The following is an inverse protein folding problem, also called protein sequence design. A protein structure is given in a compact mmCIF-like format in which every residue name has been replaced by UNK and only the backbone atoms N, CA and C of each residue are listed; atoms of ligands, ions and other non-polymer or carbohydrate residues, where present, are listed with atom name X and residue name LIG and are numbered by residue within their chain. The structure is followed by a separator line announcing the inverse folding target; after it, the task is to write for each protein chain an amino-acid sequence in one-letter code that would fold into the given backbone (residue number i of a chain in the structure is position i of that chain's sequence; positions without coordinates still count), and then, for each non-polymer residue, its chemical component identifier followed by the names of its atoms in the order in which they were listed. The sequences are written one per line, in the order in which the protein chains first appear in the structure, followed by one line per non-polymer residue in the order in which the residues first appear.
data_IF_295167854910
#
_entry.id   IF_295167854910
#
_cell.length_a   1.000
_cell.length_b   1.000
_cell.length_c   1.000
_cell.angle_alpha   90.00
_cell.angle_beta   90.00
_cell.angle_gamma   90.00
#
_symmetry.space_group_name_H-M   'P 1'
#
loop_
_entity.id
_entity.type
_entity.pdbx_description
1 polymer ?
#
# COMPACT_ATOMS: atom_id res chain seq x y z
N UNK A 1 -18.55 28.26 -3.19
CA UNK A 1 -18.72 27.85 -1.98
C UNK A 1 -19.67 28.62 -1.61
N UNK A 2 -20.81 27.62 -0.47
CA UNK A 2 -21.88 28.46 -0.09
C UNK A 2 -21.34 29.20 1.17
N UNK A 3 -21.89 30.63 1.36
CA UNK A 3 -21.54 31.54 2.54
C UNK A 3 -21.73 30.57 3.75
N UNK A 4 -22.80 30.12 3.48
CA UNK A 4 -23.20 29.27 5.45
C UNK A 4 -22.13 28.15 5.57
N UNK A 5 -21.99 27.60 4.48
CA UNK A 5 -20.38 26.84 4.63
C UNK A 5 -19.44 27.36 5.55
N UNK A 6 -19.30 28.46 4.54
CA UNK A 6 -17.71 29.29 5.15
C UNK A 6 -18.41 29.57 6.35
N UNK A 7 -19.63 29.97 6.72
CA UNK A 7 -19.47 30.86 8.13
C UNK A 7 -19.56 29.81 9.06
N UNK A 8 -20.10 28.67 8.74
CA UNK A 8 -19.69 27.21 9.86
C UNK A 8 -18.53 27.04 10.36
N UNK A 9 -17.53 26.77 8.81
CA UNK A 9 -16.24 26.39 9.04
C UNK A 9 -15.73 27.50 9.96
N UNK A 10 -15.85 28.61 10.22
CA UNK A 10 -15.69 29.76 10.65
C UNK A 10 -15.86 29.69 12.17
N UNK A 11 -17.02 29.26 12.59
CA UNK A 11 -17.08 29.32 13.95
C UNK A 11 -16.42 27.76 14.59
N UNK A 12 -15.85 26.91 13.98
CA UNK A 12 -14.61 26.45 14.84
C UNK A 12 -13.52 26.46 14.21
N UNK A 13 -12.62 26.86 15.24
CA UNK A 13 -11.43 26.90 15.02
C UNK A 13 -10.69 26.26 14.44
N UNK A 14 -10.59 24.90 14.14
CA UNK A 14 -9.81 23.89 13.61
C UNK A 14 -10.69 23.35 12.55
N UNK A 15 -11.52 24.05 11.78
CA UNK A 15 -11.91 23.42 11.09
C UNK A 15 -11.84 25.01 9.70
N UNK A 16 -11.26 25.32 9.09
CA UNK A 16 -10.42 26.15 7.99
C UNK A 16 -10.77 25.74 6.82
N UNK A 17 -10.95 26.00 5.78
CA UNK A 17 -11.67 25.31 4.65
C UNK A 17 -10.05 25.25 3.90
N UNK A 18 -9.24 25.58 4.36
CA UNK A 18 -7.73 25.17 3.85
C UNK A 18 -7.40 23.72 4.89
N UNK A 19 -7.88 23.61 5.56
CA UNK A 19 -7.23 22.05 7.02
C UNK A 19 -8.47 21.40 5.88
N UNK A 20 -9.54 21.65 5.83
CA UNK A 20 -10.44 20.59 5.19
C UNK A 20 -9.96 20.02 3.94
N UNK A 21 -9.42 20.84 3.02
CA UNK A 21 -8.58 19.97 1.90
C UNK A 21 -7.60 19.58 2.49
N UNK A 22 -6.38 19.88 3.24
CA UNK A 22 -5.39 18.99 3.51
C UNK A 22 -6.07 17.67 3.87
N UNK A 23 -7.14 17.51 4.84
CA UNK A 23 -7.49 16.20 5.04
C UNK A 23 -8.06 15.33 4.14
N UNK A 24 -9.07 16.33 2.83
CA UNK A 24 -9.77 15.34 2.09
C UNK A 24 -8.33 15.01 1.26
N UNK A 25 -7.44 15.37 1.23
CA UNK A 25 -6.32 15.06 0.51
C UNK A 25 -5.76 14.00 1.41
N UNK A 26 -5.33 14.07 2.01
CA UNK A 26 -4.97 13.06 3.13
C UNK A 26 -5.35 11.70 3.09
N UNK A 27 -6.85 11.75 3.08
CA UNK A 27 -7.83 10.86 3.04
C UNK A 27 -7.36 10.06 1.57
N UNK A 28 -7.82 10.84 0.46
CA UNK A 28 -7.06 10.31 -0.71
C UNK A 28 -6.16 9.44 -0.93
N UNK A 29 -4.97 10.20 0.06
CA UNK A 29 -3.41 9.93 -0.53
C UNK A 29 -3.31 8.26 0.35
N UNK A 30 -3.83 8.00 1.69
CA UNK A 30 -4.14 7.33 2.70
C UNK A 30 -5.34 6.13 1.64
N UNK A 31 -6.29 6.24 1.13
CA UNK A 31 -6.59 5.35 0.27
C UNK A 31 -6.40 4.78 -0.98
N UNK A 32 -5.33 5.70 -1.81
CA UNK A 32 -4.55 5.70 -2.71
C UNK A 32 -3.87 4.02 -2.02
N UNK A 33 -2.74 4.49 -1.20
CA UNK A 33 -1.77 3.41 -0.94
C UNK A 33 -2.51 1.72 -0.50
N UNK A 34 -3.55 2.54 0.42
CA UNK A 34 -4.29 1.21 0.80
C UNK A 34 -4.95 0.14 -0.45
N UNK A 35 -5.29 0.66 -1.22
CA UNK A 35 -5.56 0.24 -2.49
C UNK A 35 -4.21 -0.63 -3.13
N UNK A 36 -3.39 -0.38 -3.25
CA UNK A 36 -1.98 -1.24 -3.64
C UNK A 36 -1.36 -2.18 -2.52
N UNK A 37 -1.99 -1.85 -1.84
CA UNK A 37 -1.43 -2.53 -0.64
C UNK A 37 -2.39 -3.98 -0.62
N UNK A 38 -3.88 -3.47 -0.76
CA UNK A 38 -4.60 -4.66 -0.55
C UNK A 38 -4.29 -5.47 -2.28
N UNK A 39 -4.12 -4.81 -3.28
CA UNK A 39 -3.51 -5.49 -4.36
C UNK A 39 -2.75 -6.42 -4.45
N UNK A 40 -1.47 -5.95 -3.68
CA UNK A 40 -0.16 -6.35 -3.49
C UNK A 40 -0.59 -7.87 -2.73
N UNK A 41 -1.71 -8.01 -1.59
CA UNK A 41 -1.59 -9.15 -0.63
C UNK A 41 -2.25 -9.59 -1.53
N UNK A 42 -3.09 -9.26 -2.16
CA UNK A 42 -3.90 -10.35 -3.05
C UNK A 42 -3.03 -11.08 -3.78
N UNK A 43 -1.74 -10.67 -4.64
CA UNK A 43 -1.15 -11.16 -5.41
C UNK A 43 -0.05 -11.91 -5.03
N UNK A 44 -0.11 -11.67 -3.63
CA UNK A 44 1.09 -12.48 -2.79
C UNK A 44 0.10 -13.45 -2.15
N UNK A 45 -1.00 -13.66 -1.83
CA UNK A 45 -1.80 -14.85 -1.74
C UNK A 45 -2.15 -15.60 -2.47
N UNK A 46 -2.48 -15.66 -3.22
CA UNK A 46 -2.83 -16.60 -4.82
C UNK A 46 -1.11 -16.78 -5.34
N UNK A 47 0.17 -16.29 -4.68
CA UNK A 47 1.08 -16.81 -5.54
C UNK A 47 1.86 -17.88 -4.46
N UNK A 48 1.29 -17.59 -3.12
CA UNK A 48 1.92 -18.36 -1.80
C UNK A 48 0.81 -19.92 -2.10
N UNK A 49 -0.34 -19.54 -2.35
CA UNK A 49 -0.88 -20.83 -2.47
C UNK A 49 -0.56 -21.42 -4.32
N UNK A 50 -0.02 -20.63 -4.98
CA UNK A 50 0.15 -21.10 -6.53
C UNK A 50 1.43 -22.20 -5.90
N UNK A 51 2.10 -21.71 -5.11
CA UNK A 51 3.82 -22.71 -4.85
C UNK A 51 3.78 -23.51 -4.19
N UNK A 52 2.75 -23.20 -2.61
CA UNK A 52 2.61 -23.98 -1.71
C UNK A 52 3.57 -23.25 -0.63
N UNK A 53 4.20 -22.60 -0.60
CA UNK A 53 4.84 -21.64 0.32
C UNK A 53 4.41 -21.07 1.47
N UNK A 54 4.16 -21.62 2.70
CA UNK A 54 3.79 -20.90 4.22
C UNK A 54 4.31 -19.44 4.40
N UNK A 55 3.26 -18.62 4.92
CA UNK A 55 3.75 -17.08 5.49
C UNK A 55 4.84 -17.35 6.43
N UNK A 56 5.01 -18.26 7.10
CA UNK A 56 6.71 -18.89 7.88
C UNK A 56 7.87 -18.70 6.78
N UNK A 57 7.75 -19.48 5.92
CA UNK A 57 8.41 -20.14 4.98
C UNK A 57 9.12 -17.99 4.10
N UNK A 58 7.59 -17.59 3.93
CA UNK A 58 7.83 -16.37 2.92
C UNK A 58 9.09 -14.99 3.93
N UNK A 59 8.53 -15.42 5.71
CA UNK A 59 8.96 -14.39 6.79
C UNK A 59 10.58 -14.73 6.57
N UNK A 60 10.84 -16.24 6.82
CA UNK A 60 12.17 -16.93 6.16
C UNK A 60 13.28 -15.96 5.59
N UNK A 61 12.60 -16.00 4.09
CA UNK A 61 13.12 -15.62 3.07
C UNK A 61 13.11 -13.96 3.16
N UNK A 62 12.29 -13.52 3.44
CA UNK A 62 12.07 -11.53 3.76
C UNK A 62 13.13 -11.46 4.58
N UNK A 63 13.96 -12.87 5.56
CA UNK A 63 14.30 -11.82 6.92
C UNK A 63 13.67 -10.78 7.73
N UNK A 64 12.17 -11.41 7.61
CA UNK A 64 11.08 -10.83 8.82
C UNK A 64 10.74 -11.68 9.72
N UNK A 65 9.55 -11.55 10.63
CA UNK A 65 8.56 -12.08 11.08
C UNK A 65 7.47 -12.78 10.59
N UNK A 66 6.87 -13.41 11.24
CA UNK A 66 6.05 -13.95 10.84
C UNK A 66 4.89 -12.92 11.20
N UNK A 67 4.74 -12.78 12.13
CA UNK A 67 3.67 -11.31 11.84
C UNK A 67 3.78 -10.56 11.30
N UNK A 68 4.49 -9.66 10.60
CA UNK A 68 4.67 -8.99 10.07
C UNK A 68 4.30 -9.56 8.44
N UNK A 69 4.86 -10.72 8.16
CA UNK A 69 3.81 -11.32 6.79
C UNK A 69 2.23 -11.47 6.95
N UNK A 70 2.24 -11.50 7.89
CA UNK A 70 0.52 -11.51 8.36
C UNK A 70 0.14 -10.31 8.18
N UNK A 71 0.46 -9.34 8.64
CA UNK A 71 0.72 -7.82 8.59
C UNK A 71 0.12 -7.39 7.05
N UNK A 72 1.40 -7.78 6.63
CA UNK A 72 1.13 -7.40 5.24
C UNK A 72 -0.11 -7.87 4.13
N UNK A 73 -0.53 -9.84 4.39
CA UNK A 73 -1.26 -10.27 3.53
C UNK A 73 -2.71 -9.67 4.28
N UNK A 74 -2.81 -8.88 5.35
CA UNK A 74 -4.27 -8.40 5.27
C UNK A 74 -4.42 -7.14 4.44
N UNK A 75 -3.63 -6.65 4.08
CA UNK A 75 -3.86 -5.28 2.87
C UNK A 75 -3.62 -4.19 4.07
N UNK A 76 -3.27 -4.11 4.92
CA UNK A 76 -3.34 -2.68 5.72
C UNK A 76 -2.10 -1.80 5.76
N UNK A 77 -1.05 -2.99 5.57
CA UNK A 77 0.14 -2.20 5.98
C UNK A 77 0.69 -1.35 4.60
N UNK A 78 1.26 -0.06 5.36
CA UNK A 78 1.92 0.68 4.86
C UNK A 78 3.53 0.24 3.75
N UNK A 79 3.53 0.01 2.86
CA UNK A 79 4.69 -0.88 2.19
C UNK A 79 5.70 0.43 1.78
N UNK A 80 7.01 0.25 2.17
CA UNK A 80 8.19 0.97 1.82
C UNK A 80 8.17 0.26 -0.20
N UNK A 81 9.62 0.39 -0.73
CA UNK A 81 9.46 0.82 -1.99
C UNK A 81 10.66 -0.52 -1.63
N UNK A 82 10.84 -0.41 -0.91
CA UNK A 82 12.47 -1.65 -0.23
C UNK A 82 11.54 -2.87 -0.04
N UNK A 83 10.38 -2.82 0.89
CA UNK A 83 9.67 -3.83 0.75
C UNK A 83 9.17 -4.54 -0.53
N UNK A 84 8.43 -3.87 -0.83
CA UNK A 84 7.81 -4.33 -2.02
C UNK A 84 8.97 -4.81 -3.68
N UNK A 85 9.69 -4.09 -3.49
CA UNK A 85 10.89 -4.68 -4.63
C UNK A 85 11.61 -6.11 -3.64
N UNK A 86 11.81 -6.13 -2.35
CA UNK A 86 12.04 -7.52 -1.96
C UNK A 86 11.14 -8.66 -2.02
N UNK A 87 9.81 -7.94 -1.93
CA UNK A 87 8.81 -9.41 -2.09
C UNK A 87 8.39 -9.70 -3.32
N UNK A 88 8.59 -9.22 -4.35
CA UNK A 88 8.46 -9.06 -5.72
C UNK A 88 9.78 -9.87 -6.21
N UNK A 89 10.81 -9.86 -5.71
CA UNK A 89 12.21 -10.51 -6.02
C UNK A 89 11.68 -11.44 -5.67
N UNK A 90 10.94 -12.38 -4.66
CA UNK A 90 11.03 -13.51 -3.96
C UNK A 90 10.15 -14.09 -4.27
N UNK A 91 9.04 -13.86 -4.67
CA UNK A 91 8.20 -14.00 -5.42
C UNK A 91 7.47 -14.43 -6.95
N UNK A 92 8.37 -13.29 -7.32
CA UNK A 92 7.48 -12.50 -9.05
C UNK A 92 6.82 -12.45 -9.27
N UNK A 93 5.95 -11.44 -8.19
CA UNK A 93 4.76 -11.12 -8.29
C UNK A 93 4.40 -10.24 -9.52
N UNK A 94 5.37 -9.79 -10.28
CA UNK A 94 5.19 -8.45 -11.41
C UNK A 94 4.36 -7.44 -10.89
N UNK A 95 4.45 -6.65 -9.68
CA UNK A 95 3.84 -5.75 -9.30
C UNK A 95 4.30 -4.12 -10.04
N UNK A 96 5.70 -4.30 -10.00
CA UNK A 96 6.16 -3.05 -11.62
C UNK A 96 6.01 -3.91 -12.95
N UNK A 97 5.82 -2.60 -13.47
CA UNK A 97 5.07 -3.16 -14.89
C UNK A 97 6.76 -4.12 -15.64
N UNK A 98 6.53 -4.71 -16.28
CA UNK A 98 7.91 -5.31 -17.13
C UNK A 98 8.98 -4.26 -17.83
N UNK A 99 9.22 -3.56 -17.05
CA UNK A 99 10.28 -2.72 -17.47
C UNK A 99 11.30 -2.96 -17.72
N UNK A 100 11.39 -4.26 -17.16
CA UNK A 100 12.82 -4.74 -16.86
C UNK A 100 12.96 -5.50 -17.88
N UNK A 101 12.32 -6.36 -18.62
CA UNK A 101 12.46 -6.70 -19.35
C UNK A 101 13.03 -5.59 -20.28
N UNK A 102 12.96 -4.97 -20.74
CA UNK A 102 13.56 -4.28 -22.06
C UNK A 102 14.27 -3.83 -21.33
N UNK A 103 14.14 -3.64 -20.55
CA UNK A 103 15.63 -3.23 -20.13
C UNK A 103 16.49 -3.73 -19.95
N UNK A 104 15.98 -4.51 -19.81
CA UNK A 104 16.85 -5.47 -20.09
C UNK A 104 18.14 -4.84 -21.05
N UNK A 105 17.67 -5.27 -21.78
CA UNK A 105 18.14 -4.81 -23.03
C UNK A 105 19.01 -3.87 -23.34
N UNK A 106 19.31 -3.60 -23.03
CA UNK A 106 19.56 -2.71 -23.39
C UNK A 106 21.21 -2.70 -23.43
#
# INVERSE_FOLDING_TARGET
MNEKIVKKLEQFPSATPSRWREKAEERRENEAWRQQSRRIALLMLDKLEAIGMSQSDLATRMGCTQQYVSRILKGHENLSLKTICKIDNILRLGIWTPIEEEQCLV
#
